data_IF_940974167535
#
_entry.id   IF_940974167535
#
_cell.length_a   1.000
_cell.length_b   1.000
_cell.length_c   1.000
_cell.angle_alpha   90.00
_cell.angle_beta   90.00
_cell.angle_gamma   90.00
#
_symmetry.space_group_name_H-M   'P 1'
#
loop_
_entity.id
_entity.type
_entity.pdbx_description
1 polymer ?
#
# COMPACT_ATOMS: atom_id res chain seq x y z
N UNK A 1 -20.16 -7.33 -25.62
CA UNK A 1 -19.48 -7.20 -24.15
C UNK A 1 -21.12 -6.78 -23.68
N UNK A 2 -21.38 -6.91 -22.68
CA UNK A 2 -22.50 -6.60 -21.89
C UNK A 2 -21.91 -4.82 -21.39
N UNK A 3 -22.91 -3.82 -21.39
CA UNK A 3 -22.69 -2.66 -20.62
C UNK A 3 -22.33 -2.63 -19.22
N UNK A 4 -21.90 -1.78 -19.00
CA UNK A 4 -21.43 -0.90 -17.44
C UNK A 4 -22.86 -0.91 -17.04
N UNK A 5 -23.26 -1.53 -15.52
CA UNK A 5 -24.03 -0.75 -14.16
C UNK A 5 -23.70 0.00 -13.65
N UNK A 6 -23.80 0.92 -14.56
CA UNK A 6 -22.88 2.70 -13.84
C UNK A 6 -24.26 2.94 -12.48
N UNK A 7 -23.34 3.65 -11.49
CA UNK A 7 -24.12 4.22 -10.12
C UNK A 7 -25.14 5.70 -10.68
N UNK A 8 -26.22 5.68 -10.18
CA UNK A 8 -27.26 6.64 -10.73
C UNK A 8 -26.52 8.12 -10.66
N UNK A 9 -25.41 8.87 -9.98
CA UNK A 9 -24.69 9.69 -9.78
C UNK A 9 -23.97 9.37 -10.96
N UNK A 10 -23.41 8.65 -11.51
CA UNK A 10 -22.44 8.97 -12.52
C UNK A 10 -22.98 8.65 -13.50
N UNK A 11 -24.23 8.28 -14.02
CA UNK A 11 -25.01 8.34 -15.12
C UNK A 11 -26.10 9.68 -15.29
N UNK A 12 -25.47 10.66 -14.09
CA UNK A 12 -26.07 12.03 -13.98
C UNK A 12 -25.60 12.49 -14.75
N UNK A 13 -23.86 12.82 -14.14
CA UNK A 13 -22.71 13.61 -14.68
C UNK A 13 -22.49 13.33 -15.94
N UNK A 14 -22.44 11.98 -16.58
CA UNK A 14 -22.34 11.92 -18.43
C UNK A 14 -23.60 12.57 -18.77
N UNK A 15 -24.89 12.00 -18.50
CA UNK A 15 -26.06 12.75 -19.41
C UNK A 15 -25.90 14.30 -19.35
N UNK A 16 -25.91 14.98 -18.13
CA UNK A 16 -25.75 16.28 -17.97
C UNK A 16 -24.58 16.96 -18.71
N UNK A 17 -23.44 16.53 -19.20
CA UNK A 17 -22.29 16.76 -20.11
C UNK A 17 -23.03 16.61 -21.31
N UNK A 18 -23.34 15.50 -21.61
CA UNK A 18 -23.63 15.22 -22.96
C UNK A 18 -24.88 16.23 -23.45
N UNK A 19 -26.03 16.47 -22.37
CA UNK A 19 -27.12 16.89 -23.13
C UNK A 19 -26.38 18.43 -22.98
N UNK A 20 -25.80 18.99 -22.62
CA UNK A 20 -24.95 20.36 -22.38
C UNK A 20 -23.92 20.47 -23.83
N UNK A 21 -23.92 19.68 -24.92
CA UNK A 21 -22.84 19.47 -26.25
C UNK A 21 -21.65 18.86 -25.85
N UNK A 22 -21.33 18.51 -24.33
CA UNK A 22 -19.79 17.91 -24.73
C UNK A 22 -19.91 16.60 -24.63
N UNK A 23 -18.82 15.85 -25.42
CA UNK A 23 -18.15 14.69 -24.74
C UNK A 23 -18.19 14.12 -23.58
N UNK A 24 -18.05 12.83 -23.09
CA UNK A 24 -18.19 12.75 -21.54
C UNK A 24 -18.16 11.16 -21.62
N UNK A 25 -16.80 10.42 -20.69
CA UNK A 25 -16.74 9.64 -20.52
C UNK A 25 -16.09 9.09 -19.36
N UNK A 26 -16.22 7.80 -19.03
CA UNK A 26 -15.23 6.91 -18.08
C UNK A 26 -13.99 6.46 -18.53
N UNK A 27 -13.05 6.61 -17.38
CA UNK A 27 -12.22 6.20 -18.49
C UNK A 27 -11.05 5.47 -17.26
N UNK A 28 -9.72 5.06 -17.48
CA UNK A 28 -9.00 4.21 -16.64
C UNK A 28 -9.08 2.92 -16.13
N UNK A 29 -8.71 3.16 -14.82
CA UNK A 29 -8.81 1.64 -13.93
C UNK A 29 -10.49 1.24 -13.97
N UNK A 30 -11.81 2.24 -13.66
CA UNK A 30 -12.58 1.79 -13.46
C UNK A 30 -13.39 1.07 -14.88
N UNK A 31 -13.03 1.56 -15.77
CA UNK A 31 -13.60 0.55 -17.10
C UNK A 31 -12.79 -0.57 -17.59
N UNK A 32 -11.43 -0.96 -17.17
CA UNK A 32 -10.12 -1.82 -16.95
C UNK A 32 -11.31 -2.91 -15.98
N UNK A 33 -11.37 -2.73 -14.64
CA UNK A 33 -11.72 -3.43 -14.14
C UNK A 33 -13.74 -3.93 -13.87
N UNK A 34 -14.28 -3.06 -14.49
CA UNK A 34 -15.21 -3.82 -15.26
C UNK A 34 -15.27 -4.44 -16.41
N UNK A 35 -14.25 -4.22 -17.51
CA UNK A 35 -13.83 -5.29 -18.15
C UNK A 35 -13.73 -6.59 -17.64
N UNK A 36 -12.58 -6.71 -16.75
CA UNK A 36 -12.54 -7.61 -15.68
C UNK A 36 -13.18 -8.59 -15.11
N UNK A 37 -14.62 -7.83 -14.74
CA UNK A 37 -15.55 -8.44 -14.28
C UNK A 37 -15.13 -8.61 -12.61
N UNK A 38 -14.25 -7.29 -12.46
CA UNK A 38 -13.70 -6.73 -10.86
C UNK A 38 -14.78 -5.93 -10.16
N UNK A 39 -15.17 -5.69 -8.75
CA UNK A 39 -15.97 -4.74 -8.30
C UNK A 39 -15.30 -2.97 -9.12
N UNK A 40 -15.87 -2.29 -9.10
CA UNK A 40 -15.18 -1.05 -9.58
C UNK A 40 -15.38 -0.03 -8.10
N UNK A 41 -14.42 0.44 -8.10
CA UNK A 41 -14.65 1.48 -6.85
C UNK A 41 -14.72 2.81 -7.07
N UNK A 42 -13.99 2.95 -8.24
CA UNK A 42 -13.62 4.43 -8.46
C UNK A 42 -14.43 4.72 -10.04
N UNK A 43 -14.55 6.10 -10.48
CA UNK A 43 -15.30 6.58 -11.76
C UNK A 43 -14.49 8.09 -11.95
N UNK A 44 -13.00 7.58 -12.95
CA UNK A 44 -12.54 8.92 -13.23
C UNK A 44 -13.54 9.31 -14.59
N UNK A 45 -14.32 10.47 -14.89
CA UNK A 45 -14.68 10.88 -15.64
C UNK A 45 -13.96 11.57 -16.87
N UNK A 46 -13.87 11.51 -18.03
CA UNK A 46 -12.99 12.35 -19.31
C UNK A 46 -13.86 13.51 -19.73
N UNK A 47 -14.10 14.45 -20.03
CA UNK A 47 -14.44 15.12 -21.08
C UNK A 47 -14.07 16.52 -21.59
N UNK A 48 -14.77 16.54 -23.01
CA UNK A 48 -15.04 17.71 -23.98
C UNK A 48 -14.59 18.94 -23.66
N UNK A 49 -15.21 19.49 -22.41
CA UNK A 49 -15.71 20.46 -21.73
C UNK A 49 -14.64 21.09 -20.74
N UNK A 50 -13.93 22.31 -21.04
CA UNK A 50 -13.06 22.90 -19.67
C UNK A 50 -14.07 22.74 -18.71
N UNK A 51 -12.69 23.26 -17.73
CA UNK A 51 -12.95 23.18 -16.39
C UNK A 51 -14.05 24.07 -15.96
N UNK A 52 -14.31 25.35 -16.78
CA UNK A 52 -15.07 26.92 -16.52
C UNK A 52 -16.48 26.41 -17.08
N UNK A 53 -16.37 25.14 -18.08
CA UNK A 53 -17.74 24.85 -18.98
C UNK A 53 -18.16 23.83 -17.92
N UNK A 54 -17.55 23.09 -17.48
CA UNK A 54 -17.89 22.00 -16.46
C UNK A 54 -18.50 23.15 -15.18
N UNK A 55 -18.08 23.83 -15.09
CA UNK A 55 -18.47 24.84 -13.88
C UNK A 55 -19.67 25.19 -14.31
N UNK A 56 -20.10 25.78 -15.00
CA UNK A 56 -21.27 26.51 -15.62
C UNK A 56 -22.46 25.46 -15.71
N UNK A 57 -22.14 24.48 -16.25
CA UNK A 57 -23.24 22.97 -16.46
C UNK A 57 -23.55 22.65 -15.55
N UNK A 58 -22.68 22.30 -14.34
CA UNK A 58 -22.90 22.23 -12.53
C UNK A 58 -23.04 23.34 -11.68
N UNK A 59 -23.70 24.35 -12.40
CA UNK A 59 -23.64 25.92 -11.39
C UNK A 59 -24.50 25.67 -10.12
N UNK A 60 -25.39 24.34 -10.27
CA UNK A 60 -26.20 24.65 -8.97
C UNK A 60 -25.46 23.53 -7.89
N UNK A 61 -24.49 22.99 -8.08
CA UNK A 61 -23.56 21.68 -7.54
C UNK A 61 -22.87 22.39 -6.45
N UNK A 62 -21.96 21.66 -5.56
CA UNK A 62 -20.81 21.66 -5.26
C UNK A 62 -19.59 21.66 -6.05
N UNK A 63 -18.66 22.21 -6.80
CA UNK A 63 -17.57 21.79 -7.55
C UNK A 63 -16.26 22.71 -6.14
N UNK A 64 -15.20 21.29 -6.94
CA UNK A 64 -13.69 21.90 -6.12
C UNK A 64 -12.75 21.67 -6.93
N UNK A 65 -11.99 23.01 -6.85
CA UNK A 65 -10.84 23.12 -8.01
C UNK A 65 -9.75 21.90 -7.24
N UNK A 66 -9.52 21.17 -7.27
CA UNK A 66 -9.12 19.73 -6.90
C UNK A 66 -7.49 19.85 -7.56
N UNK A 67 -7.47 20.36 -9.52
CA UNK A 67 -6.61 20.11 -9.87
C UNK A 67 -6.99 21.38 -11.55
N UNK A 68 -7.45 22.05 -11.08
CA UNK A 68 -7.49 23.05 -12.33
C UNK A 68 -6.54 23.47 -13.23
N UNK A 69 -5.16 23.82 -12.54
CA UNK A 69 -4.25 23.70 -13.58
C UNK A 69 -3.90 22.64 -14.47
N UNK A 70 -4.51 21.14 -14.22
CA UNK A 70 -4.19 20.02 -15.00
C UNK A 70 -5.67 19.41 -15.64
N UNK A 71 -6.68 20.94 -15.79
CA UNK A 71 -8.39 20.55 -16.60
C UNK A 71 -8.67 19.45 -15.19
N UNK A 72 -9.11 19.37 -13.90
CA UNK A 72 -9.46 18.80 -13.51
C UNK A 72 -10.02 19.16 -11.95
N UNK A 73 -11.48 18.87 -12.09
CA UNK A 73 -12.23 19.54 -11.17
C UNK A 73 -13.30 17.98 -10.26
N UNK A 74 -13.38 18.29 -8.64
CA UNK A 74 -14.28 17.42 -8.01
C UNK A 74 -15.34 18.29 -7.97
N UNK A 75 -16.67 17.89 -9.03
CA UNK A 75 -17.91 17.67 -8.51
C UNK A 75 -18.35 16.75 -7.31
N UNK A 76 -19.41 17.19 -5.88
CA UNK A 76 -19.52 16.93 -5.05
C UNK A 76 -21.12 16.69 -5.07
N UNK A 77 -21.56 15.34 -5.17
CA UNK A 77 -22.86 14.78 -5.51
C UNK A 77 -23.03 13.99 -3.71
N UNK A 78 -23.88 14.26 -3.21
CA UNK A 78 -24.39 13.34 -1.91
C UNK A 78 -23.05 13.16 -1.00
N UNK A 79 -21.81 14.11 -1.13
CA UNK A 79 -21.00 14.04 -0.06
C UNK A 79 -19.69 13.37 -0.58
N UNK A 80 -19.98 12.31 -2.07
CA UNK A 80 -19.08 11.63 -2.44
C UNK A 80 -18.51 12.71 -3.94
N UNK A 81 -17.32 12.64 -3.58
CA UNK A 81 -16.52 13.94 -5.03
C UNK A 81 -16.26 12.53 -6.59
N UNK A 82 -16.53 13.47 -7.54
CA UNK A 82 -16.16 12.53 -8.58
C UNK A 82 -15.22 13.67 -9.31
N UNK A 83 -13.81 13.29 -9.67
CA UNK A 83 -12.90 13.72 -10.49
C UNK A 83 -13.47 14.15 -12.12
N UNK A 84 -13.24 15.02 -12.69
CA UNK A 84 -13.82 15.12 -14.56
C UNK A 84 -12.77 16.07 -14.59
N UNK A 85 -12.13 15.69 -15.75
CA UNK A 85 -10.89 15.86 -15.99
C UNK A 85 -10.93 16.06 -17.76
N UNK A 86 -10.95 17.82 -17.82
CA UNK A 86 -11.14 17.75 -19.65
C UNK A 86 -9.90 16.90 -19.98
N UNK A 87 -10.12 16.77 -21.50
CA UNK A 87 -9.57 16.43 -22.43
C UNK A 87 -8.24 17.36 -22.53
N UNK A 88 -6.95 16.60 -22.51
CA UNK A 88 -5.51 17.40 -22.85
C UNK A 88 -4.62 17.03 -23.61
N UNK A 89 -3.75 17.61 -24.38
CA UNK A 89 -2.50 16.98 -24.45
C UNK A 89 -1.62 17.65 -23.76
N UNK A 90 -0.01 16.84 -23.76
CA UNK A 90 1.01 17.11 -22.78
C UNK A 90 2.16 17.59 -23.44
N UNK A 91 2.80 18.87 -23.23
CA UNK A 91 3.67 18.96 -24.21
C UNK A 91 5.24 18.47 -23.57
N UNK A 92 6.53 18.84 -23.67
CA UNK A 92 7.69 18.04 -23.74
C UNK A 92 7.80 17.94 -21.93
N UNK A 93 8.44 16.78 -21.49
CA UNK A 93 8.26 16.70 -20.40
C UNK A 93 10.01 17.06 -19.94
N UNK A 94 10.53 17.99 -18.88
CA UNK A 94 11.53 18.24 -18.33
C UNK A 94 12.75 17.62 -17.42
N UNK A 95 11.40 17.28 -16.68
CA UNK A 95 11.96 16.89 -15.25
C UNK A 95 11.70 15.14 -15.09
N UNK A 96 11.07 14.28 -16.01
CA UNK A 96 10.30 13.27 -16.07
C UNK A 96 9.16 13.09 -15.26
N UNK A 97 8.59 14.14 -15.23
CA UNK A 97 7.20 13.89 -14.27
C UNK A 97 6.19 15.03 -14.89
N UNK A 98 6.73 16.23 -14.88
CA UNK A 98 5.96 17.18 -15.35
C UNK A 98 5.91 17.94 -16.52
N UNK A 99 4.55 17.99 -17.41
CA UNK A 99 4.36 18.38 -18.77
C UNK A 99 5.28 20.12 -18.83
N UNK A 100 5.76 20.06 -19.25
CA UNK A 100 6.34 21.94 -19.70
C UNK A 100 4.90 22.87 -19.82
N UNK A 101 3.63 22.24 -20.25
CA UNK A 101 2.84 22.80 -20.71
C UNK A 101 1.64 21.57 -20.75
N UNK A 102 0.08 22.20 -20.63
CA UNK A 102 -1.12 21.37 -20.81
C UNK A 102 -2.16 22.24 -21.60
N UNK A 103 -2.07 21.67 -22.54
CA UNK A 103 -3.24 22.40 -23.98
C UNK A 103 -4.39 21.26 -23.76
N UNK A 104 -6.00 22.35 -23.47
CA UNK A 104 -7.26 21.69 -23.38
C UNK A 104 -7.49 21.09 -24.86
N UNK A 105 -7.71 19.75 -25.19
CA UNK A 105 -8.63 19.46 -26.69
C UNK A 105 -9.94 19.42 -26.68
N UNK A 106 -10.35 18.92 -27.70
CA UNK A 106 -11.88 18.34 -27.82
C UNK A 106 -12.02 17.04 -28.29
N UNK A 107 -11.07 16.32 -28.56
CA UNK A 107 -10.49 15.08 -29.08
C UNK A 107 -10.10 14.17 -28.36
N UNK A 108 -10.73 13.40 -28.07
CA UNK A 108 -10.88 11.82 -27.20
C UNK A 108 -9.58 11.38 -27.42
N UNK A 109 -9.47 10.72 -28.51
CA UNK A 109 -8.26 10.34 -29.31
C UNK A 109 -7.02 10.81 -28.66
N UNK A 110 -6.35 12.18 -28.68
CA UNK A 110 -5.17 12.69 -27.88
C UNK A 110 -5.71 12.67 -26.36
N UNK A 111 -6.71 12.35 -25.85
CA UNK A 111 -6.37 12.15 -24.54
C UNK A 111 -6.24 11.31 -23.65
N UNK A 112 -6.47 9.83 -24.48
CA UNK A 112 -6.29 8.58 -24.52
C UNK A 112 -5.02 8.47 -24.97
N UNK A 113 -4.24 8.96 -25.82
CA UNK A 113 -3.02 8.88 -26.68
C UNK A 113 -1.57 9.37 -25.38
N UNK A 114 -2.11 10.00 -24.13
CA UNK A 114 -0.99 9.91 -23.10
C UNK A 114 -1.40 9.75 -22.02
N UNK A 115 -2.06 8.81 -22.23
CA UNK A 115 -2.24 7.68 -21.14
C UNK A 115 -1.21 6.94 -20.96
N UNK A 116 -0.57 6.11 -19.07
CA UNK A 116 0.24 4.90 -19.53
C UNK A 116 0.28 3.80 -20.38
N UNK A 117 -0.62 2.92 -19.89
CA UNK A 117 -1.19 1.67 -20.48
C UNK A 117 -2.77 1.58 -21.60
N UNK A 118 -2.36 1.00 -22.27
CA UNK A 118 -3.19 0.54 -23.26
C UNK A 118 -5.17 0.26 -22.70
N UNK A 119 -4.57 -0.54 -21.63
CA UNK A 119 -5.71 -1.00 -20.74
C UNK A 119 -6.42 -0.10 -19.76
N UNK A 120 -5.52 1.25 -19.75
CA UNK A 120 -6.13 2.18 -19.03
C UNK A 120 -6.71 3.27 -19.74
N UNK A 121 -6.57 2.97 -21.56
CA UNK A 121 -7.16 3.95 -22.06
C UNK A 121 -7.81 3.65 -22.85
N UNK A 122 -8.68 3.09 -22.62
CA UNK A 122 -10.20 2.61 -22.87
C UNK A 122 -11.13 3.11 -22.42
N UNK A 123 -12.27 4.00 -22.98
CA UNK A 123 -13.13 4.36 -22.20
C UNK A 123 -14.62 4.00 -22.72
N UNK A 124 -15.38 4.56 -21.84
CA UNK A 124 -16.84 4.28 -21.83
C UNK A 124 -17.90 5.40 -21.86
N UNK A 125 -19.10 5.69 -22.48
CA UNK A 125 -20.14 6.71 -22.66
C UNK A 125 -21.53 5.47 -22.85
N UNK A 126 -22.45 5.83 -22.04
CA UNK A 126 -23.80 5.11 -22.32
C UNK A 126 -24.52 5.38 -23.69
N UNK A 127 -23.67 5.81 -24.94
CA UNK A 127 -25.31 6.37 -25.67
C UNK A 127 -23.58 5.71 -27.07
N UNK A 128 -22.46 5.87 -26.38
CA UNK A 128 -21.75 5.55 -27.79
C UNK A 128 -20.79 4.09 -27.62
N UNK A 129 -21.28 3.27 -26.11
CA UNK A 129 -20.45 2.16 -25.62
C UNK A 129 -18.66 2.26 -25.23
N UNK A 130 -18.16 1.76 -25.95
CA UNK A 130 -16.60 1.41 -25.84
C UNK A 130 -15.64 2.10 -26.69
N UNK A 131 -15.14 2.99 -26.47
CA UNK A 131 -14.18 3.40 -27.18
C UNK A 131 -12.41 2.88 -26.93
N UNK A 132 -11.79 2.40 -27.61
CA UNK A 132 -10.85 1.81 -27.67
C UNK A 132 -9.63 2.34 -28.78
N UNK A 133 -8.51 3.04 -29.07
CA UNK A 133 -8.40 3.67 -29.67
C UNK A 133 -7.06 2.55 -29.52
N UNK A 134 -6.10 2.18 -28.78
CA UNK A 134 -4.69 1.38 -28.51
C UNK A 134 -4.76 0.05 -28.38
N UNK A 135 -5.90 -0.54 -28.47
CA UNK A 135 -5.83 -1.98 -28.72
C UNK A 135 -6.06 -2.52 -27.07
N UNK A 136 -6.42 -1.88 -25.84
CA UNK A 136 -6.46 -1.65 -24.57
C UNK A 136 -7.65 -3.10 -24.19
N UNK A 137 -8.98 -3.15 -25.24
CA UNK A 137 -9.60 -4.55 -24.87
C UNK A 137 -9.37 -5.77 -25.17
N UNK A 138 -8.46 -5.66 -26.49
CA UNK A 138 -7.44 -6.82 -26.92
C UNK A 138 -6.55 -7.07 -26.13
N UNK A 139 -5.75 -5.87 -25.40
CA UNK A 139 -4.80 -6.75 -24.26
C UNK A 139 -5.11 -7.07 -23.02
N UNK A 140 -6.30 -6.30 -22.05
CA UNK A 140 -6.72 -6.75 -21.04
C UNK A 140 -7.56 -8.23 -21.18
N UNK A 141 -8.14 -8.46 -22.39
CA UNK A 141 -8.64 -9.98 -23.01
C UNK A 141 -7.18 -10.89 -22.63
N UNK A 142 -6.27 -10.65 -22.64
CA UNK A 142 -5.17 -11.43 -22.97
C UNK A 142 -4.46 -11.41 -21.96
N UNK A 143 -4.72 -10.66 -21.17
CA UNK A 143 -3.94 -10.01 -19.65
C UNK A 143 -2.68 -9.53 -20.06
N UNK A 144 -1.98 -8.55 -20.69
CA UNK A 144 -0.94 -8.00 -21.00
C UNK A 144 -1.00 -6.67 -20.82
N UNK A 145 0.14 -5.99 -20.25
CA UNK A 145 0.65 -5.17 -19.97
C UNK A 145 1.27 -3.94 -20.88
N UNK A 146 0.39 -3.43 -21.97
CA UNK A 146 1.68 -2.65 -23.04
C UNK A 146 0.87 -1.23 -22.82
N UNK A 147 2.36 -0.16 -22.85
CA UNK A 147 2.00 1.50 -23.14
C UNK A 147 0.99 1.45 -24.26
N UNK A 148 0.71 3.04 -23.92
CA UNK A 148 -0.19 3.37 -25.03
C UNK A 148 1.40 4.29 -25.67
N UNK A 149 1.41 3.69 -27.44
CA UNK A 149 2.63 4.29 -28.04
C UNK A 149 4.00 3.59 -27.53
N UNK A 150 5.40 4.48 -27.97
CA UNK A 150 6.35 3.76 -27.96
C UNK A 150 6.61 3.83 -26.03
N UNK A 151 7.04 2.43 -25.82
CA UNK A 151 7.71 2.76 -23.92
C UNK A 151 8.67 3.40 -23.65
N UNK A 152 9.88 3.84 -24.39
CA UNK A 152 10.79 4.42 -23.99
C UNK A 152 10.38 5.92 -24.16
N UNK A 153 9.72 6.52 -25.03
CA UNK A 153 8.83 7.74 -24.94
C UNK A 153 8.69 7.80 -23.51
N UNK A 154 7.24 6.86 -23.47
CA UNK A 154 6.16 6.85 -22.56
C UNK A 154 7.19 7.04 -20.80
N UNK A 155 8.23 6.36 -20.94
CA UNK A 155 8.96 5.92 -19.09
C UNK A 155 9.87 7.16 -19.40
N UNK A 156 10.26 8.03 -20.38
CA UNK A 156 10.79 9.36 -20.20
C UNK A 156 10.18 10.09 -20.07
N UNK A 157 8.61 10.02 -19.89
CA UNK A 157 7.89 11.28 -19.79
C UNK A 157 7.68 11.27 -17.95
N UNK A 158 7.35 10.28 -17.74
CA UNK A 158 7.05 9.96 -16.48
C UNK A 158 7.46 8.35 -15.47
N UNK A 159 9.05 8.13 -15.40
CA UNK A 159 9.36 7.45 -15.21
C UNK A 159 8.88 6.47 -14.21
N UNK A 160 8.05 7.10 -13.20
CA UNK A 160 7.03 6.38 -12.47
C UNK A 160 6.10 5.25 -12.92
N UNK A 161 5.67 5.39 -14.65
CA UNK A 161 5.06 4.69 -15.56
C UNK A 161 6.01 3.00 -14.96
N UNK A 162 7.36 3.02 -14.74
CA UNK A 162 8.11 1.96 -14.73
C UNK A 162 7.72 0.95 -13.72
N UNK A 163 7.02 1.75 -12.46
CA UNK A 163 6.62 0.98 -10.99
C UNK A 163 5.36 0.60 -11.24
N UNK A 164 5.00 1.52 -12.02
CA UNK A 164 3.50 1.13 -12.37
C UNK A 164 2.73 0.04 -13.25
N UNK A 165 4.25 -0.13 -13.98
CA UNK A 165 3.73 -1.02 -15.14
C UNK A 165 3.84 -2.85 -14.03
N UNK A 166 5.35 -2.67 -13.22
CA UNK A 166 5.52 -3.49 -12.09
C UNK A 166 4.36 -4.03 -11.21
N UNK A 167 3.24 -2.86 -10.67
CA UNK A 167 2.63 -3.00 -9.79
C UNK A 167 1.32 -3.72 -10.22
N UNK A 168 1.05 -3.04 -11.62
CA UNK A 168 -0.16 -3.63 -12.25
C UNK A 168 -0.14 -5.28 -12.78
N UNK A 169 1.22 -5.43 -13.11
CA UNK A 169 1.57 -6.80 -12.63
C UNK A 169 1.51 -8.03 -11.59
N UNK A 170 1.71 -7.31 -10.78
CA UNK A 170 1.56 -7.93 -9.10
C UNK A 170 0.15 -7.55 -8.78
N UNK A 171 -0.65 -6.84 -9.20
CA UNK A 171 -2.01 -6.85 -8.73
C UNK A 171 -3.01 -7.55 -9.62
N UNK A 172 -3.32 -7.88 -11.12
CA UNK A 172 -4.31 -8.35 -11.72
C UNK A 172 -3.08 -9.50 -12.75
N UNK A 173 -1.90 -9.83 -12.10
CA UNK A 173 -1.30 -11.14 -12.76
C UNK A 173 -1.08 -11.47 -14.31
N UNK A 174 -1.08 -9.76 -14.89
CA UNK A 174 -0.78 -9.79 -16.13
C UNK A 174 0.93 -9.37 -16.78
N UNK A 175 0.91 -10.06 -17.80
CA UNK A 175 1.84 -9.97 -18.18
C UNK A 175 2.59 -8.48 -18.64
N UNK A 176 3.77 -8.66 -18.84
CA UNK A 176 4.11 -7.68 -19.46
C UNK A 176 4.81 -7.08 -20.55
N UNK A 177 4.53 -7.04 -22.07
CA UNK A 177 5.02 -6.65 -23.04
C UNK A 177 6.06 -6.40 -23.30
N UNK A 178 7.12 -7.16 -24.69
CA UNK A 178 8.13 -7.54 -24.01
C UNK A 178 9.01 -6.39 -24.37
N UNK A 179 8.18 -4.94 -25.62
CA UNK A 179 9.34 -3.97 -25.54
C UNK A 179 8.79 -3.18 -24.28
N UNK A 180 8.02 -3.20 -23.97
CA UNK A 180 7.42 -2.36 -22.66
C UNK A 180 8.38 -2.97 -21.84
N UNK A 181 8.85 -4.50 -21.56
CA UNK A 181 9.55 -5.38 -20.42
C UNK A 181 10.97 -4.59 -20.83
N UNK A 182 11.76 -4.39 -22.04
CA UNK A 182 12.67 -4.12 -22.35
C UNK A 182 13.22 -2.37 -22.25
N UNK A 183 12.13 -1.73 -21.96
CA UNK A 183 11.85 -0.29 -21.69
C UNK A 183 11.89 -0.02 -20.05
N UNK A 184 11.55 -1.04 -19.36
CA UNK A 184 11.46 -0.89 -17.56
C UNK A 184 13.07 -1.20 -17.06
N UNK A 185 13.55 -1.79 -18.37
CA UNK A 185 14.94 -2.44 -17.80
C UNK A 185 16.23 -1.35 -18.00
N UNK A 186 15.90 -0.78 -19.00
CA UNK A 186 16.86 -0.05 -19.80
C UNK A 186 16.48 1.61 -18.90
N UNK A 187 15.35 1.73 -18.46
CA UNK A 187 15.21 2.55 -18.04
C UNK A 187 15.12 3.32 -16.64
N UNK A 188 15.17 2.02 -15.96
CA UNK A 188 15.08 1.80 -14.60
C UNK A 188 15.74 3.16 -13.59
N UNK A 189 17.06 3.42 -14.35
CA UNK A 189 17.53 4.46 -13.70
C UNK A 189 17.13 5.58 -13.52
N UNK A 190 15.83 6.10 -14.38
CA UNK A 190 15.48 7.50 -13.99
C UNK A 190 14.44 7.47 -12.84
N UNK A 191 14.54 6.48 -12.45
CA UNK A 191 13.25 6.21 -11.37
C UNK A 191 14.11 6.98 -10.25
N UNK A 192 15.76 7.34 -10.32
CA UNK A 192 16.25 8.21 -8.78
C UNK A 192 15.74 9.39 -8.98
N UNK A 193 14.97 10.01 -9.93
CA UNK A 193 14.27 11.36 -10.41
C UNK A 193 13.10 11.38 -9.79
N UNK A 194 12.27 10.44 -8.99
CA UNK A 194 11.17 10.44 -8.26
C UNK A 194 11.33 10.37 -7.42
N UNK A 195 9.83 11.54 -6.21
CA UNK A 195 9.74 11.82 -5.38
C UNK A 195 9.53 9.87 -4.47
N UNK A 196 10.12 10.09 -3.41
CA UNK A 196 10.29 9.23 -2.63
C UNK A 196 8.96 8.29 -2.10
N UNK A 197 7.86 9.38 -1.92
CA UNK A 197 6.38 8.96 -1.57
C UNK A 197 6.13 8.20 -2.26
N UNK A 198 6.17 8.97 -4.21
CA UNK A 198 5.67 7.90 -5.19
C UNK A 198 6.04 6.79 -5.13
N UNK A 199 7.43 6.56 -5.03
CA UNK A 199 7.79 4.99 -5.31
C UNK A 199 7.42 4.14 -4.25
N UNK A 200 7.28 4.77 -2.79
CA UNK A 200 6.59 3.81 -2.04
C UNK A 200 5.19 3.64 -1.71
N UNK A 201 4.51 4.13 -2.37
CA UNK A 201 3.07 4.13 -2.76
C UNK A 201 3.06 2.46 -3.65
N UNK A 202 3.74 3.21 -4.87
CA UNK A 202 3.75 1.89 -6.19
C UNK A 202 4.13 0.49 -5.48
N UNK A 203 5.66 0.72 -4.75
CA UNK A 203 5.82 -0.38 -4.08
C UNK A 203 5.45 -0.95 -2.98
N UNK A 204 4.37 -0.37 -2.20
CA UNK A 204 4.12 -0.68 -1.12
C UNK A 204 2.37 -1.50 -1.93
N UNK A 205 1.86 -0.83 -2.73
CA UNK A 205 0.82 -1.85 -3.75
C UNK A 205 1.27 -2.51 -4.93
N UNK A 206 2.44 -3.02 -5.33
CA UNK A 206 2.87 -4.15 -5.38
C UNK A 206 3.30 -5.12 -4.92
N UNK A 207 4.08 -5.08 -3.42
CA UNK A 207 4.15 -6.21 -2.65
C UNK A 207 3.16 -6.37 -1.84
N UNK A 208 1.57 -5.76 -1.79
CA UNK A 208 0.24 -5.89 -1.37
C UNK A 208 -0.56 -6.77 -1.89
N UNK A 209 -0.02 -7.09 -4.03
CA UNK A 209 -0.98 -7.54 -4.93
C UNK A 209 -0.81 -8.65 -4.85
N UNK A 210 -2.20 -9.77 -5.14
CA UNK A 210 -2.19 -10.95 -5.38
C UNK A 210 -1.62 -11.59 -6.17
N UNK A 211 -0.09 -11.17 -6.91
CA UNK A 211 0.64 -11.62 -7.60
C UNK A 211 1.93 -11.50 -7.65
N UNK A 212 1.90 -10.58 -6.18
CA UNK A 212 3.08 -9.86 -6.09
C UNK A 212 4.49 -11.26 -6.05
N UNK A 213 4.30 -11.73 -5.52
CA UNK A 213 6.02 -13.05 -5.17
C UNK A 213 6.54 -12.49 -6.63
N UNK A 214 6.04 -13.51 -8.44
CA UNK A 214 6.77 -14.00 -9.46
C UNK A 214 6.79 -11.95 -10.11
N UNK A 215 6.36 -10.86 -9.56
CA UNK A 215 6.50 -9.74 -10.15
C UNK A 215 7.83 -9.07 -9.04
N UNK A 216 7.38 -9.35 -7.94
CA UNK A 216 8.77 -8.88 -7.29
C UNK A 216 10.31 -9.37 -7.51
N UNK A 217 9.75 -10.97 -7.82
CA UNK A 217 10.94 -11.51 -8.16
C UNK A 217 11.68 -11.46 -9.62
N UNK A 218 10.59 -11.46 -10.50
CA UNK A 218 11.07 -10.80 -11.81
C UNK A 218 12.20 -8.88 -11.81
N UNK A 219 11.24 -8.00 -10.91
CA UNK A 219 11.72 -6.90 -11.26
C UNK A 219 12.86 -6.84 -10.05
N UNK A 220 13.21 -6.99 -9.43
CA UNK A 220 14.24 -6.98 -8.23
C UNK A 220 15.21 -6.21 -8.47
N UNK A 221 15.69 -6.08 -9.80
CA UNK A 221 16.67 -5.26 -10.30
C UNK A 221 16.09 -3.57 -9.88
N UNK A 222 14.87 -3.34 -10.77
CA UNK A 222 13.90 -2.48 -10.34
C UNK A 222 14.00 -2.03 -9.33
N UNK A 223 13.37 -2.13 -8.75
CA UNK A 223 13.29 -2.08 -6.89
C UNK A 223 14.69 -1.82 -6.39
N UNK A 224 15.50 -2.67 -6.47
CA UNK A 224 16.91 -2.20 -6.04
C UNK A 224 17.72 -0.82 -6.34
N UNK A 225 17.05 -0.37 -7.42
CA UNK A 225 17.54 1.06 -8.26
C UNK A 225 17.10 2.01 -7.32
N UNK A 226 16.37 2.12 -6.59
CA UNK A 226 15.55 3.30 -5.47
C UNK A 226 15.56 2.45 -4.31
N UNK A 227 15.02 1.13 -3.72
CA UNK A 227 15.66 0.20 -1.98
C UNK A 227 16.40 -0.36 -2.17
N UNK A 228 18.09 -0.27 -2.69
CA UNK A 228 19.12 -1.22 -2.47
C UNK A 228 19.19 -2.04 -1.40
N UNK A 229 18.67 -1.68 0.01
CA UNK A 229 18.36 -2.40 0.98
C UNK A 229 17.89 -3.85 0.74
N UNK A 230 17.07 -4.10 -0.57
CA UNK A 230 16.08 -4.66 -0.74
C UNK A 230 16.68 -6.22 -0.61
N UNK A 231 15.97 -7.23 0.34
CA UNK A 231 16.57 -8.82 -0.13
C UNK A 231 15.36 -9.59 -0.72
N UNK A 232 15.93 -9.63 -1.91
CA UNK A 232 14.76 -10.65 -3.01
C UNK A 232 15.50 -11.65 -3.17
N UNK A 233 16.64 -11.90 -2.73
CA UNK A 233 17.42 -13.06 -3.86
C UNK A 233 16.84 -14.44 -2.72
N UNK A 234 16.80 -14.31 -1.72
CA UNK A 234 16.02 -15.29 -0.50
C UNK A 234 15.01 -15.04 -0.17
N UNK A 235 13.95 -14.26 -1.39
CA UNK A 235 12.22 -14.55 -0.80
C UNK A 235 11.77 -15.73 -0.16
N UNK A 236 10.82 -16.03 0.84
CA UNK A 236 10.24 -17.30 1.32
C UNK A 236 9.75 -17.88 0.23
N UNK A 237 9.02 -19.15 0.58
CA UNK A 237 8.58 -19.70 -0.51
C UNK A 237 6.86 -19.37 -0.98
N UNK A 238 6.35 -18.83 -2.16
CA UNK A 238 5.29 -18.19 -2.62
C UNK A 238 3.80 -18.33 -2.22
N UNK A 239 3.68 -19.91 -1.67
CA UNK A 239 2.82 -20.35 -0.64
C UNK A 239 2.24 -19.59 0.53
N UNK A 240 3.92 -19.35 1.05
CA UNK A 240 3.63 -19.00 2.51
C UNK A 240 3.93 -17.11 2.50
N UNK A 241 4.35 -16.81 1.66
CA UNK A 241 3.88 -14.80 1.00
C UNK A 241 2.85 -14.68 0.64
N UNK A 242 1.74 -15.56 -0.27
CA UNK A 242 0.45 -15.07 -0.23
C UNK A 242 -0.52 -15.16 0.87
N UNK A 243 0.32 -16.10 1.98
CA UNK A 243 -0.17 -16.11 3.01
C UNK A 243 -0.42 -14.86 3.69
N UNK A 244 0.54 -14.14 3.77
CA UNK A 244 0.88 -13.51 4.87
C UNK A 244 0.34 -12.26 4.99
N UNK A 245 0.31 -11.22 5.86
CA UNK A 245 -0.29 -10.41 5.75
C UNK A 245 0.75 -9.22 5.24
N UNK A 246 -0.13 -8.79 4.34
CA UNK A 246 0.82 -7.76 4.05
C UNK A 246 1.79 -6.77 4.09
N UNK A 247 1.43 -6.32 5.18
CA UNK A 247 2.94 -5.73 5.96
C UNK A 247 4.10 -6.74 6.36
N UNK A 248 3.54 -8.01 6.76
CA UNK A 248 4.93 -8.93 6.86
C UNK A 248 5.35 -9.48 5.58
N UNK A 249 4.80 -9.13 4.42
CA UNK A 249 5.37 -9.19 3.35
C UNK A 249 6.15 -8.14 2.61
N UNK A 250 5.98 -6.80 2.93
CA UNK A 250 6.88 -6.15 3.23
C UNK A 250 8.18 -5.94 4.42
N UNK A 251 8.05 -6.18 5.36
CA UNK A 251 8.90 -6.59 6.44
C UNK A 251 10.07 -8.01 5.84
N UNK A 252 9.38 -8.90 5.46
CA UNK A 252 10.23 -9.97 4.69
C UNK A 252 11.26 -9.75 3.96
N UNK A 253 10.98 -8.54 2.64
CA UNK A 253 12.23 -8.02 2.06
C UNK A 253 12.84 -7.26 2.28
N UNK A 254 13.60 -7.28 3.78
CA UNK A 254 14.50 -6.61 4.58
C UNK A 254 15.33 -7.70 5.56
N UNK A 255 16.93 -7.43 5.98
CA UNK A 255 17.35 -8.50 6.27
C UNK A 255 17.55 -8.14 7.63
N UNK A 256 17.35 -7.04 8.17
CA UNK A 256 18.25 -6.43 9.27
C UNK A 256 16.44 -5.07 9.54
N UNK A 257 16.72 -4.60 10.88
CA UNK A 257 15.77 -3.73 11.53
C UNK A 257 16.20 -2.21 10.75
N UNK A 258 17.70 -2.09 10.63
CA UNK A 258 18.20 -0.61 10.24
C UNK A 258 18.17 -1.13 8.97
N UNK A 259 17.98 -1.92 8.48
CA UNK A 259 17.99 -1.57 6.71
C UNK A 259 16.43 -1.56 6.15
N UNK A 260 15.59 -1.84 7.13
CA UNK A 260 14.20 -1.43 6.53
C UNK A 260 14.06 -0.33 7.23
N UNK A 261 14.31 0.59 8.32
CA UNK A 261 13.93 1.41 9.03
C UNK A 261 14.88 2.82 8.30
N UNK A 262 15.60 2.41 7.93
CA UNK A 262 16.94 3.36 6.90
C UNK A 262 15.87 3.59 5.67
N UNK A 263 15.51 2.57 4.68
CA UNK A 263 14.65 2.87 3.75
C UNK A 263 13.18 3.23 3.69
N UNK A 264 12.78 2.72 5.37
CA UNK A 264 11.59 3.66 5.65
C UNK A 264 11.07 5.13 5.47
N UNK A 265 12.21 5.38 6.40
CA UNK A 265 12.20 6.79 6.21
C UNK A 265 12.76 7.87 5.08
N UNK A 266 13.87 7.41 4.93
CA UNK A 266 14.32 8.04 3.18
C UNK A 266 12.96 8.19 2.17
N UNK A 267 12.04 6.44 2.16
CA UNK A 267 11.26 6.64 1.76
C UNK A 267 9.55 7.59 1.98
N UNK A 268 10.03 8.58 3.00
CA UNK A 268 8.83 9.17 3.65
C UNK A 268 7.65 7.58 4.50
N UNK A 269 8.16 6.82 4.64
CA UNK A 269 6.76 6.00 5.20
C UNK A 269 5.78 6.81 6.25
N UNK A 270 4.54 6.17 6.93
CA UNK A 270 4.36 6.71 8.31
C UNK A 270 4.93 5.96 9.85
N UNK A 271 5.34 6.78 10.32
CA UNK A 271 5.54 6.33 11.53
C UNK A 271 5.20 5.14 12.24
N UNK A 272 3.36 4.41 11.90
CA UNK A 272 3.68 3.05 12.57
C UNK A 272 4.32 2.63 11.89
N UNK A 273 4.27 2.39 10.29
CA UNK A 273 4.82 1.46 9.51
C UNK A 273 6.39 1.27 9.85
N UNK A 274 6.96 2.23 10.25
CA UNK A 274 8.02 1.99 10.66
C UNK A 274 8.39 1.59 12.24
N UNK A 275 7.68 2.04 13.07
CA UNK A 275 8.14 1.19 13.98
C UNK A 275 7.61 0.14 14.14
N UNK A 276 6.79 -0.35 13.35
CA UNK A 276 6.05 -2.08 13.87
C UNK A 276 7.23 -3.02 13.39
N UNK A 277 7.18 -2.38 11.41
CA UNK A 277 8.42 -3.14 10.77
C UNK A 277 9.75 -3.44 11.66
N UNK A 278 10.51 -2.22 12.41
CA UNK A 278 11.47 -2.22 13.25
C UNK A 278 11.70 -3.49 14.63
N UNK A 279 10.22 -2.88 15.29
CA UNK A 279 10.07 -3.54 16.22
C UNK A 279 10.07 -5.38 15.77
N UNK A 280 9.53 -5.87 14.68
CA UNK A 280 8.83 -6.76 14.12
C UNK A 280 10.43 -7.63 13.89
N UNK A 281 11.40 -7.03 13.21
CA UNK A 281 12.80 -7.68 12.66
C UNK A 281 13.93 -7.61 13.97
N UNK A 282 13.95 -7.00 14.85
CA UNK A 282 14.71 -6.67 15.89
C UNK A 282 14.15 -8.13 16.92
N UNK A 283 12.62 -8.45 16.75
CA UNK A 283 12.48 -9.63 18.06
C UNK A 283 12.20 -10.64 16.98
N UNK A 284 12.73 -10.30 15.83
CA UNK A 284 12.61 -12.51 15.18
C UNK A 284 13.64 -13.46 15.95
N UNK A 285 14.44 -13.16 16.33
CA UNK A 285 15.07 -13.58 17.34
C UNK A 285 14.40 -14.57 18.63
N UNK A 286 13.15 -13.66 19.43
CA UNK A 286 12.43 -14.20 20.26
C UNK A 286 11.89 -15.18 20.04
N UNK A 287 12.19 -16.80 20.91
CA UNK A 287 11.03 -17.87 21.07
C UNK A 287 9.77 -17.21 21.53
N UNK A 288 9.11 -18.40 20.43
CA UNK A 288 7.25 -17.78 21.05
C UNK A 288 7.02 -19.70 20.41
N UNK A 289 7.45 -20.31 20.99
CA UNK A 289 7.27 -21.98 20.39
C UNK A 289 6.49 -22.51 22.00
N UNK A 290 6.42 -21.47 23.26
CA UNK A 290 5.70 -22.48 24.69
C UNK A 290 4.92 -20.68 25.00
N UNK A 291 3.65 -21.23 25.62
CA UNK A 291 3.25 -19.66 26.32
C UNK A 291 3.74 -18.82 27.01
N UNK A 292 5.09 -19.18 28.39
CA UNK A 292 5.87 -18.57 28.85
C UNK A 292 6.87 -17.82 27.74
N UNK A 293 7.70 -18.28 26.60
CA UNK A 293 7.76 -17.26 25.46
C UNK A 293 7.21 -16.48 24.76
N UNK A 294 5.93 -16.77 24.83
CA UNK A 294 4.65 -15.96 23.92
C UNK A 294 4.35 -14.80 24.74
N UNK A 295 4.19 -15.34 26.45
CA UNK A 295 3.65 -14.45 27.34
C UNK A 295 4.75 -12.84 27.49
N UNK A 296 6.22 -13.76 27.18
CA UNK A 296 7.49 -12.96 27.02
C UNK A 296 7.50 -11.84 26.06
N UNK A 297 7.12 -12.54 25.09
CA UNK A 297 7.24 -11.60 23.78
C UNK A 297 5.88 -10.61 23.65
N UNK A 298 4.75 -10.82 24.35
CA UNK A 298 4.03 -10.13 24.66
C UNK A 298 3.86 -8.50 25.47
N UNK A 299 4.68 -9.57 26.44
CA UNK A 299 5.49 -7.81 27.69
C UNK A 299 6.25 -7.10 26.50
N UNK A 300 6.79 -7.35 25.47
CA UNK A 300 7.79 -6.41 24.85
C UNK A 300 7.14 -5.83 23.81
N UNK A 301 6.39 -6.09 23.51
CA UNK A 301 5.67 -5.58 22.16
C UNK A 301 4.21 -5.27 22.58
N UNK A 302 3.32 -4.43 21.69
CA UNK A 302 1.65 -4.47 21.32
C UNK A 302 1.42 -5.67 20.62
N UNK A 303 0.06 -5.77 21.02
CA UNK A 303 -0.50 -6.82 20.34
C UNK A 303 -1.03 -7.30 18.82
N UNK A 304 -0.57 -6.03 18.16
CA UNK A 304 -0.92 -5.93 16.84
C UNK A 304 0.97 -6.40 16.05
N UNK A 305 1.46 -5.77 16.94
CA UNK A 305 2.96 -5.95 16.66
C UNK A 305 3.65 -7.57 16.94
N UNK A 306 2.94 -7.96 17.90
CA UNK A 306 3.34 -9.55 18.20
C UNK A 306 2.18 -10.35 17.12
N UNK A 307 1.16 -10.21 17.10
CA UNK A 307 0.57 -11.08 16.12
C UNK A 307 1.63 -10.51 14.42
N UNK A 308 2.04 -9.14 14.12
CA UNK A 308 2.67 -9.02 13.12
C UNK A 308 4.28 -9.79 13.19
N UNK A 309 4.59 -10.08 14.30
CA UNK A 309 5.83 -10.74 14.43
C UNK A 309 5.49 -12.32 14.03
N UNK A 310 4.82 -12.86 14.69
CA UNK A 310 4.36 -14.58 14.48
C UNK A 310 3.81 -14.75 12.99
N UNK A 311 3.35 -14.10 12.27
CA UNK A 311 2.90 -14.29 11.11
C UNK A 311 3.77 -13.87 9.98
N UNK A 312 4.96 -12.54 10.15
CA UNK A 312 6.58 -12.77 9.29
C UNK A 312 7.31 -13.86 10.12
N UNK A 313 7.63 -14.18 11.33
CA UNK A 313 8.11 -15.88 11.50
C UNK A 313 7.53 -16.94 10.99
N UNK A 314 6.45 -16.79 10.47
CA UNK A 314 5.73 -18.24 9.67
C UNK A 314 5.88 -17.81 8.04
N UNK A 315 5.92 -16.73 7.85
CA UNK A 315 6.58 -15.92 6.46
C UNK A 315 7.77 -16.80 6.06
N UNK A 316 8.98 -16.84 7.01
CA UNK A 316 10.29 -16.59 6.61
C UNK A 316 10.45 -18.08 7.22
N UNK A 317 9.24 -19.07 7.60
CA UNK A 317 9.98 -20.23 8.28
C UNK A 317 10.43 -20.51 9.64
N UNK A 318 10.02 -19.22 10.61
CA UNK A 318 11.03 -19.58 11.70
C UNK A 318 9.94 -19.86 12.60
N UNK A 319 8.73 -19.91 12.38
CA UNK A 319 7.55 -20.69 13.12
C UNK A 319 6.41 -21.00 12.58
N UNK A 320 5.51 -22.18 13.58
CA UNK A 320 4.58 -22.40 12.45
C UNK A 320 3.23 -21.83 12.89
N UNK A 321 2.13 -22.32 12.41
CA UNK A 321 0.54 -21.95 12.61
C UNK A 321 0.36 -22.39 14.07
N UNK A 322 0.48 -23.04 14.72
CA UNK A 322 0.38 -23.24 16.09
C UNK A 322 0.94 -22.67 16.48
N UNK A 323 1.91 -21.75 16.45
CA UNK A 323 2.36 -20.18 17.19
C UNK A 323 1.19 -19.21 17.14
N UNK A 324 0.75 -19.12 16.21
CA UNK A 324 -0.70 -17.75 16.19
C UNK A 324 -2.05 -18.53 16.84
N UNK A 325 -1.96 -19.94 16.45
CA UNK A 325 -3.35 -20.32 17.58
C UNK A 325 -2.91 -20.15 18.67
N UNK A 326 -1.52 -20.36 19.52
CA UNK A 326 -1.08 -19.90 20.94
C UNK A 326 -1.63 -18.76 21.59
N UNK A 327 -0.75 -18.35 20.43
CA UNK A 327 -0.87 -16.44 20.92
C UNK A 327 -2.74 -15.81 21.02
N UNK A 328 -3.24 -16.52 20.01
CA UNK A 328 -4.72 -16.06 20.32
C UNK A 328 -5.53 -16.46 21.13
N UNK A 329 -5.00 -17.77 21.82
CA UNK A 329 -5.51 -18.06 22.70
C UNK A 329 -5.69 -17.81 24.18
N UNK A 330 -3.92 -17.31 24.04
CA UNK A 330 -3.23 -16.05 25.49
C UNK A 330 -4.06 -14.88 25.42
N UNK A 331 -4.24 -14.58 24.58
CA UNK A 331 -4.81 -13.11 24.98
C UNK A 331 -6.64 -12.94 25.22
N UNK A 332 -6.96 -14.72 24.71
CA UNK A 332 -8.60 -14.70 25.23
C UNK A 332 -8.28 -14.94 26.68
N UNK A 333 -7.24 -15.89 27.40
CA UNK A 333 -7.44 -16.07 28.64
C UNK A 333 -7.10 -15.06 29.88
N UNK A 334 -6.54 -13.95 29.40
CA UNK A 334 -6.33 -12.65 30.06
C UNK A 334 -4.88 -12.51 30.50
N UNK A 335 -4.54 -13.90 30.66
CA UNK A 335 -2.85 -13.64 31.49
C UNK A 335 -2.35 -12.87 31.71
N UNK A 336 -1.58 -12.65 32.44
CA UNK A 336 -0.63 -11.17 33.14
C UNK A 336 0.68 -11.67 32.15
N UNK A 337 0.66 -10.64 31.19
CA UNK A 337 1.75 -9.80 30.29
C UNK A 337 2.53 -8.72 30.24
N UNK A 338 1.56 -7.68 30.81
CA UNK A 338 1.75 -6.19 31.26
C UNK A 338 2.31 -5.78 32.73
N UNK A 339 2.79 -4.80 32.92
CA UNK A 339 3.27 -4.10 34.22
C UNK A 339 1.90 -3.92 35.32
N UNK A 340 0.94 -3.81 34.34
CA UNK A 340 -0.74 -3.23 34.65
C UNK A 340 -1.20 -4.07 35.03
N UNK A 341 -0.71 -5.75 34.97
CA UNK A 341 -1.48 -6.89 35.33
C UNK A 341 -1.11 -7.48 36.61
N UNK A 342 0.15 -6.84 37.01
CA UNK A 342 0.60 -7.43 38.41
C UNK A 342 -0.16 -6.91 39.70
N UNK A 343 -0.32 -7.62 40.60
CA UNK A 343 -1.27 -7.31 42.09
C UNK A 343 -0.32 -6.09 42.65
N UNK A 344 1.09 -5.81 41.85
CA UNK A 344 1.72 -4.78 42.90
C UNK A 344 2.07 -3.25 42.32
N UNK A 345 2.00 -2.05 42.68
CA UNK A 345 2.19 -0.87 41.79
C UNK A 345 3.97 -0.46 42.00
N UNK A 346 4.08 0.45 41.72
CA UNK A 346 5.02 1.15 41.56
C UNK A 346 5.23 2.15 42.84
N UNK A 347 4.02 2.31 43.46
CA UNK A 347 3.70 2.50 44.95
C UNK A 347 3.97 2.01 45.48
N UNK A 348 3.34 0.64 45.55
CA UNK A 348 4.03 -0.48 46.42
C UNK A 348 5.57 -1.28 46.41
N UNK A 349 6.19 -0.82 45.27
CA UNK A 349 7.57 -1.19 45.36
C UNK A 349 8.10 -0.01 46.16
N UNK A 350 7.63 1.49 45.88
CA UNK A 350 8.40 2.66 46.76
C UNK A 350 8.29 2.36 48.43
N UNK A 351 6.99 1.65 48.75
CA UNK A 351 6.87 1.40 50.40
C UNK A 351 7.96 0.46 51.12
N UNK A 352 8.28 -0.51 50.04
CA UNK A 352 9.64 -1.17 50.65
C UNK A 352 11.02 -1.07 50.34
N UNK A 353 10.81 0.25 50.25
CA UNK A 353 12.54 1.08 49.78
C UNK A 353 13.33 0.64 48.86
N UNK A 354 12.58 0.77 47.78
CA UNK A 354 13.17 0.53 46.52
C UNK A 354 12.48 2.03 45.72
N UNK A 355 13.57 2.79 45.12
CA UNK A 355 13.51 4.00 44.18
C UNK A 355 13.74 4.60 43.34
N UNK A 356 13.44 5.48 42.57
CA UNK A 356 14.30 5.84 41.36
C UNK A 356 13.71 5.12 40.41
N UNK A 357 14.73 4.32 39.22
CA UNK A 357 14.98 4.18 38.27
C UNK A 357 14.64 2.73 38.53
N UNK A 358 15.14 2.23 39.81
CA UNK A 358 14.85 0.95 40.16
C UNK A 358 13.83 0.03 40.19
N UNK A 359 12.96 0.87 40.55
CA UNK A 359 11.34 0.94 40.71
C UNK A 359 10.80 0.30 39.23
N UNK A 360 10.84 0.99 37.96
CA UNK A 360 10.73 0.53 36.71
C UNK A 360 11.43 -0.66 36.38
N UNK A 361 12.58 -0.81 36.83
CA UNK A 361 13.31 -2.28 36.46
C UNK A 361 12.70 -3.43 37.45
N UNK A 362 12.61 -3.16 38.79
CA UNK A 362 12.07 -3.94 39.93
C UNK A 362 10.77 -4.73 38.94
N UNK A 363 9.63 -3.95 38.31
CA UNK A 363 8.34 -4.05 37.85
C UNK A 363 8.64 -4.93 36.57
N UNK A 364 9.82 -4.37 35.74
CA UNK A 364 9.96 -5.30 34.61
C UNK A 364 10.46 -7.05 34.86
N UNK A 365 11.55 -6.43 35.85
CA UNK A 365 11.82 -8.06 36.57
C UNK A 365 10.73 -9.20 37.47
N UNK A 366 10.04 -8.42 38.22
CA UNK A 366 9.18 -9.16 38.53
C UNK A 366 7.79 -9.42 37.50
N UNK A 367 7.17 -9.16 36.20
CA UNK A 367 6.95 -9.28 35.43
C UNK A 367 7.27 -10.93 34.75
N UNK A 368 8.66 -10.41 34.18
CA UNK A 368 9.38 -11.63 33.86
C UNK A 368 9.49 -12.97 34.99
N UNK A 369 9.61 -12.63 36.14
CA UNK A 369 9.57 -13.77 36.79
C UNK A 369 8.20 -14.63 36.99
N UNK A 370 6.75 -13.47 37.24
CA UNK A 370 5.61 -14.03 37.13
C UNK A 370 5.12 -14.89 35.55
N UNK A 371 6.19 -14.34 34.67
CA UNK A 371 5.95 -15.19 33.08
C UNK A 371 6.38 -16.61 33.29
N UNK A 372 7.20 -16.66 33.60
CA UNK A 372 8.75 -17.77 33.99
C UNK A 372 8.17 -18.60 34.64
N UNK A 373 7.29 -18.39 36.43
CA UNK A 373 6.43 -18.80 37.07
C UNK A 373 7.38 -18.75 38.10
N UNK A 374 8.52 -18.22 38.48
CA UNK A 374 9.75 -17.89 39.76
C UNK A 374 8.89 -17.46 40.75
N UNK A 375 8.10 -16.61 40.27
CA UNK A 375 6.80 -15.92 41.57
C UNK A 375 5.42 -16.05 41.09
N UNK A 376 4.43 -16.10 42.52
CA UNK A 376 3.06 -15.99 41.75
C UNK A 376 2.56 -14.89 41.76
N UNK A 377 1.77 -14.22 40.58
CA UNK A 377 1.28 -13.46 41.13
C UNK A 377 0.57 -12.82 42.14
N UNK A 378 1.14 -12.47 43.19
CA UNK A 378 0.16 -12.26 44.70
C UNK A 378 1.24 -10.83 45.28
N UNK A 379 0.42 -10.48 46.07
CA UNK A 379 1.05 -8.96 46.11
C UNK A 379 2.46 -9.06 47.48
N UNK A 380 2.00 -10.06 48.19
CA UNK A 380 3.10 -10.58 49.20
C UNK A 380 4.05 -10.99 48.72
N UNK A 381 4.22 -12.02 47.72
CA UNK A 381 4.99 -12.55 46.91
C UNK A 381 6.30 -12.01 45.97
N UNK A 382 5.67 -11.22 45.39
CA UNK A 382 5.75 -10.01 44.37
C UNK A 382 6.40 -9.08 45.63
N UNK A 383 6.49 -8.26 46.78
CA UNK A 383 6.77 -7.43 47.29
C UNK A 383 8.09 -8.29 47.93
N UNK A 384 7.96 -9.59 48.61
CA UNK A 384 9.09 -10.47 49.03
C UNK A 384 10.69 -10.64 48.13
N UNK A 385 9.98 -10.80 46.95
CA UNK A 385 10.66 -10.88 45.58
C UNK A 385 11.71 -9.59 45.61
N UNK A 386 10.92 -8.44 45.43
CA UNK A 386 11.47 -7.31 45.33
C UNK A 386 12.41 -7.10 45.87
N UNK A 387 12.27 -6.90 47.58
CA UNK A 387 12.90 -6.84 48.58
C UNK A 387 14.21 -7.92 48.75
N UNK A 388 14.09 -8.84 48.23
CA UNK A 388 15.38 -9.81 48.10
C UNK A 388 15.98 -9.59 46.71
N UNK A 389 15.99 -8.69 45.31
CA UNK A 389 16.75 -9.06 44.71
C UNK A 389 17.07 -7.32 43.97
N UNK A 390 16.19 -6.27 44.97
CA UNK A 390 16.54 -5.17 44.64
C UNK A 390 16.68 -3.96 45.43
N UNK A 391 16.59 -4.44 47.05
CA UNK A 391 16.97 -4.18 47.93
C UNK A 391 18.63 -3.97 48.60
#
# INVERSE_FOLDING_TARGET
>A
MQAPVLPKSVKYILNTLIKNGFEANIVGGGVRDFLLSRPVSDYDITTSATPDEVKAVFSGEKIVDTGIKHGTVTLVLSGVGYEITTYRTEGDYLDCRHPSEVSFTRELVLDTSRRDFTMNAVCYNPKDGFSDFHGGISDIEKGVIRTVGDPVSRFSEDALRILRAVRFSAQLGFEIEKATENAIFSLSHLLKNISSERILTEFKKTVFGEFAYPAIKKYASVFKAVIPELNVDNLPPSSRFFSALPLSRLISLFRTAGDFEGAMRRLHADNKTIKSGTAVLSSLALQTDSERTMLFTLSRLDREDAELLIDTKILLGLSEKAEMELLLRLLKEKRPYKISDLKVTGTDILSVGIYGEKIGKALSDLLDSVIFGSVENEREALLDFAVKNFK
#
